data_IF_305285028820
#
_entry.id   IF_305285028820
#
_cell.length_a   1.000
_cell.length_b   1.000
_cell.length_c   1.000
_cell.angle_alpha   90.00
_cell.angle_beta   90.00
_cell.angle_gamma   90.00
#
_symmetry.space_group_name_H-M   'P 1'
#
loop_
_entity.id
_entity.type
_entity.pdbx_description
1 polymer ?
#
# COMPACT_ATOMS: atom_id res chain seq x y z
N UNK A 1 -8.99 -13.93 0.22
CA UNK A 1 -8.42 -12.48 -0.40
C UNK A 1 -9.72 -11.92 -1.00
N UNK A 2 -9.81 -11.03 -0.51
CA UNK A 2 -11.27 -9.80 -1.59
C UNK A 2 -10.60 -9.16 -2.44
N UNK A 3 -11.43 -9.14 -3.71
CA UNK A 3 -11.33 -8.12 -5.02
C UNK A 3 -11.77 -7.04 -4.48
N UNK A 4 -11.40 -5.91 -4.20
CA UNK A 4 -12.02 -4.33 -4.16
C UNK A 4 -11.63 -3.36 -5.38
N UNK A 5 -12.58 -2.26 -5.38
CA UNK A 5 -12.41 -1.54 -6.37
C UNK A 5 -11.43 -0.45 -5.57
N UNK A 6 -10.97 0.62 -6.37
CA UNK A 6 -10.25 1.77 -5.71
C UNK A 6 -11.38 2.47 -5.12
N UNK A 7 -11.14 3.20 -3.78
CA UNK A 7 -11.94 3.81 -3.34
C UNK A 7 -13.12 3.18 -2.39
N UNK A 8 -12.82 1.58 -2.32
CA UNK A 8 -14.13 0.58 -0.95
C UNK A 8 -13.07 0.71 -0.26
N UNK A 9 -13.54 0.44 1.12
CA UNK A 9 -13.03 0.24 2.63
C UNK A 9 -12.64 -1.24 2.52
N UNK A 10 -11.58 -2.24 2.90
CA UNK A 10 -11.63 -3.10 3.57
C UNK A 10 -10.77 -3.55 4.99
N UNK A 11 -10.79 -4.47 5.65
CA UNK A 11 -10.22 -4.80 6.98
C UNK A 11 -9.27 -5.76 6.13
N UNK A 12 -7.96 -4.92 6.49
CA UNK A 12 -6.90 -5.79 6.31
C UNK A 12 -6.23 -6.01 7.74
N UNK A 13 -5.92 -7.61 8.06
CA UNK A 13 -4.85 -7.75 9.00
C UNK A 13 -3.55 -8.11 8.76
N UNK A 14 -2.96 -7.64 9.44
CA UNK A 14 -1.14 -8.05 8.97
C UNK A 14 -0.65 -8.56 9.93
N UNK A 15 0.34 -8.85 9.59
CA UNK A 15 1.36 -9.96 10.59
C UNK A 15 1.67 -9.13 12.20
N UNK A 16 1.21 -10.03 13.05
CA UNK A 16 0.89 -9.78 14.69
C UNK A 16 -0.47 -9.43 14.96
N UNK A 17 -1.15 -10.00 14.18
CA UNK A 17 -2.96 -9.69 14.43
C UNK A 17 -3.38 -8.30 14.28
N UNK A 18 -2.68 -7.10 14.63
CA UNK A 18 -2.93 -6.07 13.93
C UNK A 18 -4.01 -5.95 12.45
N UNK A 19 -4.89 -5.27 12.72
CA UNK A 19 -6.60 -5.07 11.97
C UNK A 19 -6.68 -3.38 11.50
N UNK A 20 -6.52 -3.57 10.46
CA UNK A 20 -7.12 -1.91 10.14
C UNK A 20 -8.05 -1.65 8.97
N UNK A 21 -8.86 -0.83 8.95
CA UNK A 21 -10.12 -0.68 8.08
C UNK A 21 -8.86 0.41 7.27
N UNK A 22 -8.57 0.13 5.72
CA UNK A 22 -7.94 0.31 4.66
C UNK A 22 -8.99 0.80 3.65
N UNK A 23 -7.95 1.92 2.96
CA UNK A 23 -9.55 2.31 1.69
C UNK A 23 -8.44 3.08 0.99
N UNK A 24 -7.87 2.30 -0.75
CA UNK A 24 -7.11 3.04 -1.15
C UNK A 24 -8.21 3.74 -2.22
N UNK A 25 -7.62 5.12 -2.02
CA UNK A 25 -8.45 6.17 -2.53
C UNK A 25 -7.85 6.85 -4.14
N UNK A 26 -6.32 6.50 -4.52
CA UNK A 26 -6.53 6.53 -6.08
C UNK A 26 -4.77 5.68 -6.19
N UNK A 27 -4.54 5.62 -7.45
CA UNK A 27 -3.67 4.46 -7.67
C UNK A 27 -3.00 5.69 -9.50
N UNK A 28 -2.75 6.25 -9.23
CA UNK A 28 -2.19 7.06 -10.36
C UNK A 28 -0.79 7.19 -10.37
N UNK A 29 -0.49 7.25 -12.11
CA UNK A 29 0.89 7.59 -12.20
C UNK A 29 1.66 8.35 -12.01
N UNK A 30 3.02 8.00 -11.69
CA UNK A 30 3.84 9.22 -10.77
C UNK A 30 4.51 10.44 -12.16
N UNK A 31 4.61 11.30 -11.46
CA UNK A 31 4.88 12.72 -12.37
C UNK A 31 6.28 12.11 -12.80
N UNK A 32 6.40 12.91 -14.29
CA UNK A 32 7.63 12.40 -14.78
C UNK A 32 9.08 12.31 -13.91
N UNK A 33 9.10 13.83 -13.89
CA UNK A 33 10.28 14.15 -12.71
C UNK A 33 10.79 12.84 -11.33
N UNK A 34 9.76 12.15 -10.99
CA UNK A 34 9.66 10.80 -10.43
C UNK A 34 10.44 10.09 -10.76
N UNK A 35 9.50 9.80 -12.17
CA UNK A 35 9.98 8.56 -13.10
C UNK A 35 11.52 8.73 -13.75
N UNK A 36 11.97 10.42 -13.96
CA UNK A 36 13.41 10.20 -14.41
C UNK A 36 14.49 10.04 -13.41
N UNK A 37 14.49 9.85 -12.24
CA UNK A 37 14.92 9.93 -11.03
C UNK A 37 15.53 8.05 -10.72
N UNK A 38 14.87 7.42 -11.73
CA UNK A 38 14.49 5.72 -11.26
C UNK A 38 15.24 5.39 -12.64
N UNK A 39 16.06 4.81 -12.71
CA UNK A 39 16.52 4.03 -14.04
C UNK A 39 15.93 2.78 -14.27
N UNK A 40 14.68 2.85 -14.27
CA UNK A 40 13.76 1.40 -14.63
C UNK A 40 13.15 2.11 -15.98
N UNK A 41 12.66 0.92 -16.63
CA UNK A 41 11.76 1.04 -18.20
C UNK A 41 10.32 0.89 -17.51
N UNK A 42 10.29 0.44 -16.51
CA UNK A 42 8.60 0.54 -15.62
C UNK A 42 8.20 1.56 -15.14
N UNK A 43 6.71 1.85 -15.59
CA UNK A 43 5.77 2.44 -14.95
C UNK A 43 5.83 3.01 -13.60
N UNK A 44 6.16 3.58 -12.74
CA UNK A 44 6.11 4.01 -11.29
C UNK A 44 4.51 4.70 -11.60
N UNK A 45 4.06 4.23 -10.05
CA UNK A 45 2.71 5.00 -10.04
C UNK A 45 2.31 4.96 -8.25
N UNK A 46 1.74 5.85 -7.65
CA UNK A 46 1.57 6.95 -6.54
C UNK A 46 0.45 5.93 -6.29
N UNK A 47 0.34 4.64 -5.04
CA UNK A 47 -0.77 4.16 -4.32
C UNK A 47 -1.28 5.43 -3.12
N UNK A 48 -1.92 5.81 -3.56
CA UNK A 48 -2.91 6.84 -2.22
C UNK A 48 -3.95 6.12 -1.34
N UNK A 49 -3.87 6.00 -0.15
CA UNK A 49 -4.73 5.16 0.61
C UNK A 49 -5.27 5.94 1.91
N UNK A 50 -6.18 5.22 3.02
CA UNK A 50 -6.25 6.38 4.35
C UNK A 50 -6.30 4.87 5.14
N UNK A 51 -5.66 4.73 6.46
CA UNK A 51 -5.95 3.60 7.32
C UNK A 51 -6.19 4.26 8.58
N UNK A 52 -7.35 3.21 9.13
CA UNK A 52 -7.35 3.42 10.70
C UNK A 52 -7.10 2.22 11.43
N UNK A 53 -6.83 2.07 12.69
CA UNK A 53 -6.22 1.15 13.36
C UNK A 53 -8.03 0.53 13.92
N UNK A 54 -8.35 -0.38 13.94
CA UNK A 54 -9.43 -1.11 14.09
C UNK A 54 -8.84 -1.87 15.68
N UNK A 55 -7.88 -2.75 15.29
CA UNK A 55 -7.52 -3.36 16.02
C UNK A 55 -6.13 -3.43 16.48
N UNK A 56 -5.38 -3.17 17.41
CA UNK A 56 -4.15 -2.94 18.01
C UNK A 56 -3.71 -4.55 18.26
N UNK A 57 -2.51 -4.85 17.06
CA UNK A 57 -2.06 -6.65 17.39
C UNK A 57 -0.58 -6.76 18.81
N UNK A 58 0.03 -7.73 18.95
CA UNK A 58 0.86 -7.98 19.45
C UNK A 58 2.50 -7.21 19.60
N UNK A 59 2.57 -7.36 17.93
CA UNK A 59 3.92 -6.52 17.89
C UNK A 59 3.44 -5.16 17.64
N UNK A 60 3.91 -3.85 17.76
CA UNK A 60 3.52 -2.51 17.77
C UNK A 60 3.23 -2.38 16.27
N UNK A 61 2.51 -1.61 16.42
CA UNK A 61 1.55 -1.22 14.65
C UNK A 61 2.81 -0.80 13.94
N UNK A 62 3.00 -1.64 12.99
CA UNK A 62 3.97 -1.68 11.86
C UNK A 62 2.96 -1.39 10.59
N UNK A 63 3.47 0.36 9.89
CA UNK A 63 2.56 0.63 8.97
C UNK A 63 1.71 -0.36 7.95
N UNK A 64 0.61 0.21 7.46
CA UNK A 64 0.25 -0.19 6.48
C UNK A 64 1.08 -0.27 4.97
N UNK A 65 2.17 0.76 4.97
CA UNK A 65 2.91 1.10 3.96
C UNK A 65 3.87 0.19 3.75
N UNK A 66 3.92 -0.83 4.21
CA UNK A 66 5.82 -2.18 4.55
C UNK A 66 5.04 -3.02 3.92
N UNK A 67 3.33 -3.27 3.47
CA UNK A 67 2.69 -4.35 3.62
C UNK A 67 2.00 -3.83 1.87
N UNK A 68 2.40 -2.74 1.29
CA UNK A 68 1.71 -2.86 0.27
C UNK A 68 3.00 -3.43 -1.23
N UNK A 69 1.76 -3.78 -2.19
CA UNK A 69 2.48 -4.68 -3.06
C UNK A 69 1.93 -4.43 -4.56
N UNK A 70 2.43 -4.23 -5.86
CA UNK A 70 1.93 -4.09 -6.62
C UNK A 70 1.26 -5.16 -7.41
N UNK A 71 -0.17 -5.13 -8.03
CA UNK A 71 -0.65 -6.26 -8.40
C UNK A 71 -0.07 -6.05 -9.97
N UNK A 72 0.59 -6.70 -10.55
CA UNK A 72 0.98 -7.05 -12.00
C UNK A 72 -0.17 -7.55 -13.27
N UNK A 73 -0.18 -7.10 -14.60
CA UNK A 73 -0.43 -8.02 -15.03
C UNK A 73 -0.42 -9.45 -15.66
N UNK A 74 -1.25 -10.55 -15.62
CA UNK A 74 -0.56 -11.81 -15.92
C UNK A 74 -0.70 -12.39 -14.76
N UNK A 75 -0.97 -12.03 -13.43
CA UNK A 75 -1.35 -12.40 -12.19
C UNK A 75 0.11 -12.64 -11.09
N UNK A 76 0.76 -11.56 -11.01
CA UNK A 76 1.73 -11.54 -9.92
C UNK A 76 1.47 -10.33 -8.99
N UNK A 77 2.22 -10.37 -7.56
CA UNK A 77 2.54 -9.54 -6.84
C UNK A 77 3.99 -9.22 -6.56
N UNK A 78 4.10 -8.33 -6.43
CA UNK A 78 5.68 -7.77 -6.44
C UNK A 78 5.81 -6.59 -5.71
N UNK A 79 6.90 -7.03 -4.51
CA UNK A 79 7.53 -5.69 -3.75
C UNK A 79 8.06 -5.04 -4.35
N UNK A 80 7.60 -4.15 -4.94
CA UNK A 80 8.08 -2.94 -5.58
C UNK A 80 8.00 -1.25 -5.47
N UNK A 81 8.08 -1.68 -4.03
CA UNK A 81 7.58 -0.22 -2.80
C UNK A 81 9.03 0.10 -2.53
N UNK A 82 9.14 1.94 -2.99
CA UNK A 82 10.21 2.45 -2.53
C UNK A 82 9.86 3.25 -1.54
N UNK A 83 11.24 3.02 -0.65
CA UNK A 83 10.87 4.16 0.72
C UNK A 83 11.10 5.71 0.72
N UNK A 84 11.32 5.84 -0.35
CA UNK A 84 12.18 7.57 -0.24
C UNK A 84 11.59 8.70 -1.22
N UNK A 85 10.39 8.32 -1.75
CA UNK A 85 10.11 9.29 -2.70
C UNK A 85 9.41 10.77 -1.82
N UNK A 86 10.34 11.92 -2.01
CA UNK A 86 9.37 13.09 -1.09
C UNK A 86 8.06 13.13 -1.35
N UNK A 87 7.68 13.28 -2.68
CA UNK A 87 6.73 13.32 -3.21
C UNK A 87 5.29 12.79 -1.92
N UNK A 88 5.56 11.37 -1.56
CA UNK A 88 5.17 10.76 -0.65
C UNK A 88 5.47 10.89 0.46
N UNK A 89 5.26 12.58 1.69
CA UNK A 89 5.50 12.81 2.36
C UNK A 89 4.76 12.24 3.24
N UNK A 90 5.98 11.56 3.71
CA UNK A 90 5.42 10.13 5.50
C UNK A 90 5.65 11.29 6.75
N UNK A 91 4.24 10.81 6.95
CA UNK A 91 4.18 11.18 8.15
C UNK A 91 5.52 10.53 9.58
N UNK A 92 6.24 11.30 10.00
CA UNK A 92 7.10 10.68 11.21
C UNK A 92 6.71 9.09 11.46
N UNK A 93 7.49 8.20 11.45
CA UNK A 93 6.71 6.76 11.86
C UNK A 93 6.17 6.84 13.54
N UNK A 94 6.71 7.53 14.79
CA UNK A 94 6.17 8.10 15.61
C UNK A 94 4.96 8.36 15.74
N UNK A 95 4.67 10.04 15.22
CA UNK A 95 3.83 10.30 14.58
C UNK A 95 2.56 9.41 14.40
N UNK A 96 2.69 8.84 13.10
CA UNK A 96 1.77 7.69 12.31
C UNK A 96 1.27 7.28 14.21
N UNK A 97 1.63 6.11 14.56
CA UNK A 97 2.05 5.34 15.41
C UNK A 97 0.68 6.07 16.79
N UNK A 98 1.21 7.15 17.03
CA UNK A 98 0.45 8.13 17.52
C UNK A 98 -0.89 8.35 17.16
N UNK A 99 -1.11 8.87 16.29
CA UNK A 99 -2.08 8.71 15.42
C UNK A 99 -3.17 7.69 15.43
N UNK A 100 -2.81 6.68 14.66
CA UNK A 100 -3.55 5.08 14.79
C UNK A 100 -3.44 4.69 16.06
N UNK A 101 -3.02 5.02 17.02
CA UNK A 101 -3.51 4.32 18.89
C UNK A 101 -4.28 5.78 19.11
N UNK A 102 -4.19 6.47 18.55
CA UNK A 102 -5.59 7.29 18.59
C UNK A 102 -6.54 7.27 18.60
N UNK A 103 -6.64 6.28 17.57
CA UNK A 103 -7.96 5.87 16.61
C UNK A 103 -8.21 6.92 15.52
N UNK A 104 -6.75 7.45 15.34
CA UNK A 104 -7.33 8.58 13.89
C UNK A 104 -7.31 7.86 12.84
N UNK A 105 -7.77 8.80 11.73
CA UNK A 105 -7.51 8.37 10.03
C UNK A 105 -6.50 8.76 9.69
N UNK A 106 -5.20 8.07 9.33
CA UNK A 106 -4.17 8.66 8.13
C UNK A 106 -4.27 8.58 7.23
N UNK A 107 -3.83 9.37 6.23
CA UNK A 107 -3.38 9.26 5.07
C UNK A 107 -1.88 9.12 4.88
N UNK A 108 -1.85 7.67 3.57
CA UNK A 108 -0.53 7.28 3.08
C UNK A 108 -0.23 7.60 1.89
N UNK A 109 1.34 7.51 1.37
CA UNK A 109 1.47 7.90 0.01
C UNK A 109 2.36 6.34 0.12
N UNK A 110 2.33 5.07 -0.82
CA UNK A 110 3.17 4.20 -0.96
C UNK A 110 3.67 4.44 -3.12
N UNK A 111 4.65 4.70 -3.47
CA UNK A 111 5.07 4.44 -4.83
C UNK A 111 5.31 3.04 -5.22
N UNK A 112 4.88 2.38 -6.39
CA UNK A 112 5.05 1.08 -6.66
C UNK A 112 5.45 1.39 -8.28
N UNK A 113 6.18 0.25 -8.99
CA UNK A 113 6.39 0.10 -9.96
C UNK A 113 5.43 -1.37 -10.87
N UNK A 114 5.69 -1.11 -12.20
CA UNK A 114 5.47 -2.49 -12.89
C UNK A 114 7.09 -3.26 -12.75
N UNK A 115 6.71 -4.41 -13.51
CA UNK A 115 7.95 -5.13 -13.83
C UNK A 115 8.07 -6.12 -15.09
N UNK A 116 9.11 -5.59 -15.69
CA UNK A 116 9.52 -6.26 -17.08
C UNK A 116 8.38 -5.77 -18.42
N UNK A 117 8.21 -4.05 -17.68
CA UNK A 117 7.47 -4.09 -19.02
C UNK A 117 5.73 -4.25 -18.97
N UNK A 118 5.62 -4.93 -17.75
CA UNK A 118 4.23 -5.31 -17.18
C UNK A 118 3.69 -3.71 -16.25
N UNK A 119 2.04 -3.38 -16.44
CA UNK A 119 1.74 -2.14 -15.53
C UNK A 119 1.35 -3.05 -14.38
N UNK A 120 1.01 -2.02 -13.25
CA UNK A 120 0.50 -1.84 -12.26
C UNK A 120 -1.27 -2.23 -12.80
N UNK A 121 -2.07 -3.45 -11.92
CA UNK A 121 -3.51 -3.39 -12.66
C UNK A 121 -4.08 -3.60 -11.17
N UNK A 122 -3.47 -3.25 -10.29
CA UNK A 122 -4.02 -2.84 -8.73
C UNK A 122 -2.55 -3.33 -7.46
N UNK A 123 -3.74 -3.13 -6.25
CA UNK A 123 -2.96 -2.61 -4.94
C UNK A 123 -3.22 -4.16 -3.98
N UNK A 124 -2.35 -4.98 -3.91
CA UNK A 124 -2.20 -5.86 -2.61
C UNK A 124 -1.85 -5.23 -1.30
N UNK A 125 -2.52 -5.27 0.16
CA UNK A 125 -2.16 -4.97 0.99
C UNK A 125 -2.30 -6.35 1.60
N UNK A 126 -1.34 -6.37 2.30
CA UNK A 126 -1.56 -7.72 3.76
C UNK A 126 -0.36 -8.27 3.46
N UNK A 127 -0.09 -9.28 4.35
CA UNK A 127 0.98 -10.18 4.45
C UNK A 127 2.02 -10.53 3.50
N UNK A 128 3.36 -10.64 3.35
CA UNK A 128 4.16 -10.96 2.62
C UNK A 128 4.10 -12.65 2.12
N UNK A 129 3.36 -13.19 2.88
CA UNK A 129 2.74 -14.36 2.30
C UNK A 129 1.67 -14.35 2.05
N UNK A 130 1.39 -14.12 0.30
CA UNK A 130 0.08 -14.08 -0.33
C UNK A 130 -1.13 -15.04 0.21
N UNK A 131 -1.03 -16.16 0.58
CA UNK A 131 -1.79 -17.09 1.04
C UNK A 131 -2.48 -17.26 2.88
N UNK A 132 -1.71 -15.89 3.14
CA UNK A 132 -2.25 -15.48 4.65
C UNK A 132 -3.59 -14.89 4.40
N UNK A 133 -4.52 -15.59 5.36
CA UNK A 133 -5.76 -14.87 5.49
C UNK A 133 -5.58 -13.12 6.37
N UNK A 134 -6.26 -12.37 5.55
CA UNK A 134 -6.43 -11.29 6.11
C UNK A 134 -5.61 -10.11 5.03
N UNK A 135 -5.54 -10.84 4.23
CA UNK A 135 -4.94 -9.62 2.69
C UNK A 135 -6.10 -9.37 2.13
N UNK A 136 -6.18 -8.43 1.49
CA UNK A 136 -7.09 -7.76 0.51
C UNK A 136 -6.55 -6.97 -0.57
N UNK A 137 -6.83 -6.93 -2.26
CA UNK A 137 -6.58 -6.33 -3.22
C UNK A 137 -7.43 -5.36 -3.71
N UNK A 138 -7.01 -4.46 -4.30
CA UNK A 138 -8.04 -3.45 -4.94
C UNK A 138 -7.44 -3.26 -6.30
N UNK A 139 -8.40 -3.50 -7.16
CA UNK A 139 -8.22 -3.13 -8.97
C UNK A 139 -8.45 -2.03 -9.57
N UNK A 140 -7.84 -1.44 -10.15
CA UNK A 140 -7.32 -0.20 -11.26
C UNK A 140 -8.50 -0.45 -12.28
N UNK A 141 -9.37 -0.07 -12.59
CA UNK A 141 -10.50 -0.22 -13.71
C UNK A 141 -10.22 -0.02 -14.70
#
# INVERSE_FOLDING_TARGET
MGDHKIGDTATVTLPGDSSYEVTVTAVEPAPPEVTEQYDTEDEIYFVRYTTRLVKAGTTGGNGVDEHVLAKIEGNGYINTSFSTIEQCTKMAASDREAALTAGETITSCVPIAGDDGKKVVGVYIGSNDLEASGSQTWTIN
#
